data_IF_202826537042
#
_entry.id   IF_202826537042
#
_cell.length_a   1.000
_cell.length_b   1.000
_cell.length_c   1.000
_cell.angle_alpha   90.00
_cell.angle_beta   90.00
_cell.angle_gamma   90.00
#
_symmetry.space_group_name_H-M   'P 1'
#
loop_
_entity.id
_entity.type
_entity.pdbx_description
1 polymer ?
#
# COMPACT_ATOMS: atom_id res chain seq x y z
N UNK A 1 -15.69 -5.38 1.00
CA UNK A 1 -16.22 -4.38 0.19
C UNK A 1 -14.93 -3.89 -0.62
N UNK A 2 -15.93 -2.87 -1.47
CA UNK A 2 -14.99 -2.34 -2.72
C UNK A 2 -14.80 -1.28 -1.39
N UNK A 3 -13.41 -0.56 -1.15
CA UNK A 3 -12.72 0.42 -0.55
C UNK A 3 -13.25 1.52 -1.36
N UNK A 4 -13.97 2.80 -0.14
CA UNK A 4 -14.40 4.18 -0.56
C UNK A 4 -13.57 4.83 -1.38
N UNK A 5 -13.82 6.09 -2.03
CA UNK A 5 -13.05 7.02 -2.61
C UNK A 5 -12.13 7.65 -1.51
N UNK A 6 -13.07 8.29 -0.19
CA UNK A 6 -12.07 8.41 0.70
C UNK A 6 -11.38 7.94 1.41
N UNK A 7 -11.39 6.50 1.47
CA UNK A 7 -10.69 5.49 1.91
C UNK A 7 -9.17 5.47 0.88
N UNK A 8 -9.39 5.33 -0.42
CA UNK A 8 -8.38 5.35 -1.27
C UNK A 8 -7.42 6.52 -0.78
N UNK A 9 -7.76 7.87 -1.06
CA UNK A 9 -7.06 9.00 -0.65
C UNK A 9 -6.34 9.22 0.85
N UNK A 10 -6.89 8.50 2.09
CA UNK A 10 -5.95 8.66 3.32
C UNK A 10 -5.25 7.16 2.85
N UNK A 11 -5.71 6.35 2.01
CA UNK A 11 -3.76 5.27 1.61
C UNK A 11 -3.09 5.53 1.13
N UNK A 12 -3.39 7.26 0.79
CA UNK A 12 -2.52 7.54 -0.44
C UNK A 12 -1.17 8.26 0.96
N UNK A 13 -1.76 9.05 1.64
CA UNK A 13 -1.43 9.51 2.41
C UNK A 13 -0.43 9.13 3.81
N UNK A 14 -1.51 7.47 4.36
CA UNK A 14 -0.99 6.90 4.57
C UNK A 14 0.28 6.30 4.14
N UNK A 15 0.81 5.83 2.94
CA UNK A 15 1.73 5.19 2.11
C UNK A 15 3.09 6.00 2.05
N UNK A 16 2.59 7.19 1.80
CA UNK A 16 3.31 8.75 1.74
C UNK A 16 4.40 8.84 3.11
N UNK A 17 3.31 9.01 4.18
CA UNK A 17 4.15 9.35 5.54
C UNK A 17 4.86 8.01 6.14
N UNK A 18 4.36 6.54 5.32
CA UNK A 18 5.32 5.53 5.43
C UNK A 18 6.77 5.81 4.92
N UNK A 19 6.13 5.87 3.77
CA UNK A 19 7.69 6.45 2.85
C UNK A 19 8.35 7.50 3.02
N UNK A 20 8.19 8.16 4.04
CA UNK A 20 9.15 9.74 4.12
C UNK A 20 10.20 9.45 5.56
N UNK A 21 9.97 8.62 5.96
CA UNK A 21 11.35 8.26 6.72
C UNK A 21 12.31 7.26 5.85
N UNK A 22 12.02 7.33 4.62
CA UNK A 22 12.99 6.63 4.18
C UNK A 22 13.65 7.24 2.96
N UNK A 23 12.94 8.44 2.54
CA UNK A 23 13.61 9.27 1.77
C UNK A 23 14.82 10.82 3.00
N UNK A 24 14.37 10.41 4.11
CA UNK A 24 15.34 11.01 4.99
C UNK A 24 16.07 10.50 6.08
N UNK A 25 16.20 8.59 5.36
CA UNK A 25 17.26 8.27 6.39
C UNK A 25 18.46 8.61 6.11
N UNK A 26 19.03 9.46 5.87
CA UNK A 26 20.15 10.04 5.88
C UNK A 26 21.13 11.11 7.50
N UNK A 27 19.59 11.37 7.15
CA UNK A 27 19.47 12.89 8.27
C UNK A 27 19.43 12.57 9.78
N UNK A 28 18.52 11.48 9.95
CA UNK A 28 17.94 10.64 10.79
C UNK A 28 18.93 9.72 11.52
N UNK A 29 18.66 8.66 10.45
CA UNK A 29 19.51 7.48 11.20
C UNK A 29 20.45 7.73 12.01
N UNK A 30 21.73 8.73 11.51
CA UNK A 30 22.75 9.28 12.57
C UNK A 30 22.45 9.75 13.69
N UNK A 31 21.34 10.38 13.81
CA UNK A 31 20.70 11.83 15.31
C UNK A 31 20.53 10.08 15.94
N UNK A 32 20.00 9.23 15.33
CA UNK A 32 19.00 7.94 16.28
C UNK A 32 20.49 7.21 16.97
N UNK A 33 21.29 6.90 16.07
CA UNK A 33 22.54 6.18 16.23
C UNK A 33 23.21 6.97 17.31
N UNK A 34 23.42 8.15 17.48
CA UNK A 34 24.50 8.82 18.29
C UNK A 34 23.21 9.39 19.70
N UNK A 35 22.08 9.60 19.48
CA UNK A 35 21.40 10.13 20.70
C UNK A 35 20.37 9.32 21.36
N UNK A 36 19.87 8.13 20.51
CA UNK A 36 19.33 6.91 20.70
C UNK A 36 20.02 5.42 20.62
N UNK A 37 21.44 5.16 21.52
CA UNK A 37 21.90 4.20 21.72
C UNK A 37 21.10 2.94 22.00
N UNK A 38 20.95 3.02 23.28
CA UNK A 38 19.87 1.70 23.19
C UNK A 38 18.63 1.44 22.07
N UNK A 39 17.90 2.59 21.61
CA UNK A 39 16.73 2.43 20.52
C UNK A 39 17.19 1.16 19.60
N UNK A 40 19.05 2.07 18.89
CA UNK A 40 19.17 1.30 17.69
C UNK A 40 20.04 0.44 17.98
N UNK A 41 20.65 0.12 19.46
CA UNK A 41 21.03 -1.48 19.92
C UNK A 41 19.43 -2.48 19.71
N UNK A 42 18.35 -2.15 20.02
CA UNK A 42 17.22 -3.27 19.65
C UNK A 42 16.85 -3.30 18.34
N UNK A 43 17.17 -2.41 17.86
CA UNK A 43 17.05 -1.95 16.30
C UNK A 43 17.89 -3.29 15.70
N UNK A 44 18.65 -3.38 15.79
CA UNK A 44 19.77 -4.10 15.51
C UNK A 44 19.84 -5.47 16.02
N UNK A 45 19.29 -5.86 17.67
CA UNK A 45 19.01 -6.81 18.11
C UNK A 45 19.01 -7.97 17.04
N UNK A 46 18.93 -9.68 17.28
CA UNK A 46 18.48 -10.65 16.25
C UNK A 46 17.13 -11.17 16.94
N UNK A 47 17.06 -10.96 17.99
CA UNK A 47 15.39 -10.99 18.25
C UNK A 47 14.26 -10.10 17.47
N UNK A 48 15.02 -9.12 17.34
CA UNK A 48 13.79 -7.98 16.62
C UNK A 48 13.67 -8.13 15.47
N UNK A 49 15.35 -8.36 14.62
CA UNK A 49 15.17 -8.97 12.78
C UNK A 49 15.08 -10.13 12.80
N UNK A 50 15.13 -10.88 13.87
CA UNK A 50 13.55 -12.02 13.06
C UNK A 50 12.16 -12.44 13.14
N UNK A 51 12.07 -11.82 14.21
CA UNK A 51 10.63 -11.59 14.55
C UNK A 51 10.22 -10.66 13.78
N UNK A 52 10.21 -9.21 13.03
CA UNK A 52 9.88 -8.46 12.34
C UNK A 52 10.04 -9.47 10.69
N UNK A 53 11.29 -9.63 10.57
CA UNK A 53 11.07 -10.57 9.38
C UNK A 53 10.85 -11.76 8.86
N UNK A 54 10.59 -12.43 10.05
CA UNK A 54 9.26 -13.95 10.19
C UNK A 54 7.56 -13.12 9.81
N UNK A 55 7.39 -11.69 10.11
CA UNK A 55 6.12 -11.25 10.39
C UNK A 55 6.14 -10.65 8.85
N UNK A 56 7.26 -10.29 8.21
CA UNK A 56 7.44 -9.55 6.82
C UNK A 56 7.58 -10.66 5.79
N UNK A 57 7.97 -12.28 5.79
CA UNK A 57 7.57 -13.05 5.09
C UNK A 57 6.05 -13.57 5.40
N UNK A 58 5.64 -13.26 6.46
CA UNK A 58 3.94 -13.92 6.33
C UNK A 58 3.32 -13.14 5.31
N UNK A 59 4.29 -11.53 5.94
CA UNK A 59 2.76 -10.74 4.67
C UNK A 59 3.29 -11.17 3.15
N UNK A 60 4.47 -11.65 3.11
CA UNK A 60 4.45 -11.59 1.33
C UNK A 60 3.93 -12.68 0.77
N UNK A 61 3.86 -13.89 1.92
CA UNK A 61 3.49 -15.04 1.34
C UNK A 61 2.05 -14.86 1.53
N UNK A 62 1.24 -13.91 2.03
CA UNK A 62 -0.32 -14.03 2.06
C UNK A 62 -0.06 -13.11 0.40
N UNK A 63 0.55 -12.23 -0.12
CA UNK A 63 0.79 -11.48 -1.33
C UNK A 63 0.64 -12.56 -2.46
N UNK A 64 1.70 -13.72 -2.27
CA UNK A 64 1.57 -14.25 -3.37
C UNK A 64 0.50 -15.45 -3.53
N UNK A 65 -0.22 -15.24 -2.21
CA UNK A 65 -1.76 -16.34 -2.25
C UNK A 65 -2.68 -15.76 -3.46
N UNK A 66 -2.43 -14.20 -3.05
CA UNK A 66 -3.17 -13.77 -4.11
C UNK A 66 -2.83 -13.77 -5.67
N UNK A 67 -1.82 -13.83 -5.76
CA UNK A 67 -1.99 -14.51 -7.17
C UNK A 67 -1.86 -15.77 -8.07
N UNK A 68 -1.61 -17.03 -6.88
CA UNK A 68 -2.45 -17.84 -6.71
C UNK A 68 -3.57 -17.90 -7.36
N UNK A 69 -4.39 -17.24 -6.43
CA UNK A 69 -6.09 -17.12 -5.99
C UNK A 69 -6.23 -17.00 -7.46
N UNK A 70 -5.38 -15.76 -7.88
CA UNK A 70 -6.17 -15.36 -9.82
C UNK A 70 -5.90 -16.48 -10.77
N UNK A 71 -5.21 -17.27 -10.14
CA UNK A 71 -4.55 -18.25 -11.28
C UNK A 71 -4.94 -19.60 -11.04
N UNK A 72 -6.17 -19.76 -10.08
CA UNK A 72 -6.20 -21.13 -9.58
C UNK A 72 -7.38 -21.86 -10.28
N UNK A 73 -7.82 -20.90 -11.23
CA UNK A 73 -9.15 -21.46 -12.20
C UNK A 73 -8.20 -22.37 -12.84
N UNK A 74 -6.88 -22.07 -13.29
CA UNK A 74 -5.80 -22.63 -14.29
C UNK A 74 -5.53 -24.36 -13.58
N UNK A 75 -4.82 -24.09 -11.94
CA UNK A 75 -4.50 -24.88 -11.61
C UNK A 75 -5.11 -26.05 -10.76
N UNK A 76 -6.43 -25.63 -11.31
CA UNK A 76 -7.39 -27.02 -10.54
C UNK A 76 -7.39 -27.01 -9.22
N UNK A 77 -7.22 -25.70 -8.47
CA UNK A 77 -7.36 -25.40 -7.06
C UNK A 77 -8.52 -24.59 -6.84
N UNK A 78 -9.21 -24.51 -5.90
CA UNK A 78 -10.39 -23.68 -5.65
C UNK A 78 -9.74 -23.06 -4.29
N UNK A 79 -9.29 -21.69 -4.21
CA UNK A 79 -9.23 -21.09 -3.23
C UNK A 79 -10.59 -20.14 -3.08
N UNK A 80 -11.24 -20.07 -2.08
CA UNK A 80 -12.02 -19.25 -1.50
C UNK A 80 -12.15 -18.15 -1.76
N UNK A 81 -13.87 -17.43 -1.75
CA UNK A 81 -13.30 -15.82 -1.62
C UNK A 81 -13.90 -14.88 -3.02
N UNK A 82 -14.32 -13.83 -2.50
CA UNK A 82 -14.99 -13.01 -3.80
C UNK A 82 -13.70 -12.27 -4.39
N UNK A 83 -13.81 -11.76 -5.67
CA UNK A 83 -12.39 -11.05 -5.92
C UNK A 83 -12.33 -9.64 -5.88
N UNK A 84 -13.79 -9.00 -4.89
CA UNK A 84 -13.34 -7.98 -4.15
C UNK A 84 -13.32 -8.10 -2.93
N UNK A 85 -12.96 -8.89 -2.32
CA UNK A 85 -12.56 -9.39 -1.38
C UNK A 85 -11.29 -9.31 -1.23
N UNK A 86 -10.80 -10.24 -1.79
CA UNK A 86 -8.96 -10.54 -2.67
C UNK A 86 -8.72 -9.01 -3.17
N UNK A 87 -8.80 -8.21 -3.52
CA UNK A 87 -8.97 -7.16 -4.35
C UNK A 87 -8.70 -5.73 -2.92
N UNK A 88 -9.52 -6.04 -1.78
CA UNK A 88 -9.38 -5.26 -0.75
C UNK A 88 -8.56 -5.94 0.05
N UNK A 89 -8.14 -7.27 0.55
CA UNK A 89 -6.56 -7.54 1.24
C UNK A 89 -5.79 -7.34 0.62
N UNK A 90 -5.19 -7.36 -0.78
CA UNK A 90 -4.15 -6.67 -1.43
C UNK A 90 -3.73 -5.40 -0.99
N UNK A 91 -4.83 -4.44 -1.22
CA UNK A 91 -4.25 -2.93 -0.92
C UNK A 91 -4.00 -2.60 0.79
N UNK A 92 -4.61 -3.69 1.50
CA UNK A 92 -4.49 -3.09 2.98
C UNK A 92 -3.33 -4.10 3.57
N UNK A 93 -2.99 -4.68 2.74
CA UNK A 93 -1.63 -5.79 3.38
C UNK A 93 -0.34 -5.21 2.44
N UNK A 94 -0.70 -4.75 1.29
CA UNK A 94 0.68 -3.81 0.74
C UNK A 94 1.22 -2.68 1.65
N UNK A 95 -0.40 -1.87 1.92
CA UNK A 95 0.24 -1.07 3.05
C UNK A 95 0.79 -1.19 4.02
N UNK A 96 0.52 -2.60 4.85
CA UNK A 96 0.96 -3.04 6.14
C UNK A 96 2.13 -3.70 5.67
N UNK A 97 2.64 -4.16 5.11
CA UNK A 97 3.73 -3.97 4.50
C UNK A 97 4.87 -3.00 4.35
N UNK A 98 3.99 -2.21 3.61
CA UNK A 98 4.82 -0.98 4.11
C UNK A 98 5.66 -0.61 5.13
N UNK A 99 4.60 -0.50 5.82
CA UNK A 99 4.73 -0.09 7.61
C UNK A 99 5.69 -1.40 8.20
N UNK A 100 5.62 -2.56 7.88
CA UNK A 100 6.09 -3.39 8.36
C UNK A 100 7.73 -3.55 8.01
N UNK A 101 8.29 -3.11 6.45
CA UNK A 101 9.04 -2.60 5.96
C UNK A 101 10.03 -1.33 7.06
N UNK A 102 8.86 -0.65 6.83
CA UNK A 102 9.87 0.66 7.97
C UNK A 102 10.15 0.00 9.53
N UNK A 103 9.27 -0.96 9.86
CA UNK A 103 9.63 -1.10 11.43
C UNK A 103 10.89 -2.41 11.47
N UNK A 104 10.92 -2.80 10.16
CA UNK A 104 11.94 -3.90 10.45
C UNK A 104 13.29 -3.13 9.64
N UNK A 105 13.56 -2.16 8.96
CA UNK A 105 14.75 -1.49 8.57
C UNK A 105 15.13 -0.26 9.69
N UNK A 106 13.82 0.04 10.10
CA UNK A 106 13.55 1.48 10.68
C UNK A 106 14.13 2.26 9.74
N UNK A 107 14.16 2.65 8.72
CA UNK A 107 13.67 3.32 7.38
C UNK A 107 15.49 3.11 6.89
N UNK A 108 16.38 2.52 7.53
CA UNK A 108 17.45 2.32 6.51
C UNK A 108 17.47 1.61 5.04
N UNK A 109 18.09 2.17 4.14
CA UNK A 109 17.96 1.34 2.53
C UNK A 109 18.98 0.11 2.60
N UNK A 110 19.44 -0.25 3.43
CA UNK A 110 20.49 -0.85 3.51
C UNK A 110 21.38 -1.27 2.29
N UNK A 111 22.24 -2.21 2.48
CA UNK A 111 23.63 -2.22 1.62
C UNK A 111 23.53 -3.45 0.60
N UNK A 112 23.99 -3.34 -0.79
CA UNK A 112 23.99 -4.31 -1.45
C UNK A 112 22.78 -4.64 -2.08
N UNK A 113 22.97 -5.92 -2.19
CA UNK A 113 21.86 -6.89 -2.53
C UNK A 113 19.86 -6.23 -1.69
N UNK A 114 20.31 -6.12 -0.40
CA UNK A 114 19.05 -5.48 0.53
C UNK A 114 19.05 -4.35 0.10
N UNK A 115 19.51 -3.39 -0.59
CA UNK A 115 19.47 -2.09 -1.21
C UNK A 115 18.88 -2.11 -2.69
N UNK A 116 18.90 -3.38 -3.50
CA UNK A 116 18.32 -3.62 -4.49
C UNK A 116 17.22 -3.95 -4.42
N UNK A 117 17.03 -4.97 -3.55
CA UNK A 117 15.61 -5.76 -3.42
C UNK A 117 14.38 -4.30 -2.69
N UNK A 118 15.07 -3.43 -1.87
CA UNK A 118 14.15 -2.71 -1.29
C UNK A 118 13.99 -1.41 -2.53
N UNK A 119 14.97 -1.48 -3.58
CA UNK A 119 14.46 -0.01 -4.68
C UNK A 119 13.18 -0.49 -5.33
N UNK A 120 13.44 -1.96 -5.83
CA UNK A 120 12.65 -2.78 -6.40
C UNK A 120 11.23 -2.84 -5.54
N UNK A 121 11.61 -3.12 -4.32
CA UNK A 121 9.98 -2.99 -3.77
C UNK A 121 9.25 -1.18 -3.73
N UNK A 122 9.82 -0.48 -3.59
CA UNK A 122 9.78 0.91 -3.75
C UNK A 122 8.87 1.34 -5.02
N UNK A 123 9.67 1.00 -6.69
CA UNK A 123 9.39 0.52 -7.55
C UNK A 123 8.13 0.10 -7.79
N UNK A 124 7.82 -1.22 -7.11
CA UNK A 124 6.50 -1.61 -7.20
C UNK A 124 5.46 -1.29 -6.59
N UNK A 125 5.54 -0.67 -5.52
CA UNK A 125 4.73 0.22 -4.63
C UNK A 125 4.43 1.39 -4.93
N UNK A 126 5.34 2.16 -5.66
CA UNK A 126 4.79 3.60 -6.25
C UNK A 126 4.10 3.31 -7.33
N UNK A 127 4.57 2.26 -8.38
CA UNK A 127 3.27 2.04 -9.47
C UNK A 127 2.31 1.61 -9.10
N UNK A 128 2.15 0.93 -8.04
CA UNK A 128 0.68 0.93 -7.33
C UNK A 128 -0.33 2.06 -6.88
N UNK A 129 0.92 3.13 -6.28
CA UNK A 129 -0.03 4.42 -5.87
C UNK A 129 -0.23 4.74 -6.77
N UNK A 130 0.70 5.12 -8.22
CA UNK A 130 0.03 5.91 -9.59
C UNK A 130 -1.12 4.90 -9.62
N UNK A 131 -2.05 4.01 -10.10
CA UNK A 131 -2.50 2.76 -10.59
C UNK A 131 -3.76 3.44 -9.37
N UNK A 132 -3.62 3.63 -7.81
CA UNK A 132 -4.82 4.06 -7.00
C UNK A 132 -5.18 5.58 -7.59
N UNK A 133 -3.92 7.00 -7.77
CA UNK A 133 -4.44 8.07 -8.29
C UNK A 133 -4.92 8.20 -9.74
N UNK A 134 -4.76 6.79 -10.53
CA UNK A 134 -5.11 6.88 -11.45
C UNK A 134 -6.99 6.71 -11.35
N UNK A 135 -7.21 6.02 -10.70
CA UNK A 135 -8.30 5.09 -10.25
C UNK A 135 -9.55 6.63 -9.47
N UNK A 136 -8.67 7.08 -8.86
CA UNK A 136 -9.43 8.15 -8.10
C UNK A 136 -9.61 9.62 -8.72
N UNK A 137 -8.16 9.82 -9.08
CA UNK A 137 -7.96 11.44 -9.66
C UNK A 137 -9.12 11.02 -11.35
N UNK A 138 -8.45 10.64 -12.12
CA UNK A 138 -8.91 10.09 -13.68
C UNK A 138 -10.37 9.81 -13.91
N UNK A 139 -10.30 8.87 -12.95
CA UNK A 139 -11.76 7.71 -13.53
C UNK A 139 -13.23 8.43 -12.03
N UNK A 140 -12.93 8.63 -11.11
CA UNK A 140 -13.71 8.66 -10.10
C UNK A 140 -14.11 9.89 -9.78
N UNK A 141 -13.33 11.25 -9.98
CA UNK A 141 -13.62 12.54 -9.41
C UNK A 141 -14.33 12.74 -10.28
N UNK A 142 -14.48 12.73 -11.80
CA UNK A 142 -15.18 13.79 -12.78
C UNK A 142 -16.67 12.68 -12.78
N UNK A 143 -16.88 11.72 -12.27
CA UNK A 143 -18.33 11.24 -12.33
C UNK A 143 -18.99 11.54 -10.75
N UNK A 144 -18.24 12.20 -9.70
CA UNK A 144 -18.52 12.59 -8.32
C UNK A 144 -19.22 13.77 -8.58
N UNK A 145 -18.86 14.78 -9.41
CA UNK A 145 -18.51 15.99 -9.70
C UNK A 145 -20.07 16.70 -10.26
N UNK A 146 -20.03 15.48 -11.44
CA UNK A 146 -21.68 15.67 -12.39
C UNK A 146 -22.51 14.75 -12.01
N UNK A 147 -22.51 14.46 -10.77
CA UNK A 147 -24.02 13.78 -10.14
C UNK A 147 -24.18 14.90 -9.22
N UNK A 148 -23.17 15.79 -9.06
CA UNK A 148 -23.97 17.07 -8.22
C UNK A 148 -24.83 17.96 -8.53
N UNK A 149 -24.70 18.44 -10.10
CA UNK A 149 -25.37 18.99 -10.54
C UNK A 149 -26.86 18.08 -11.02
N UNK A 150 -27.90 19.14 -10.09
CA UNK A 150 -29.12 18.22 -10.75
C UNK A 150 -29.73 18.33 -11.78
N UNK A 151 -29.80 16.96 -12.23
CA UNK A 151 -30.58 17.35 -13.73
C UNK A 151 -31.75 17.88 -13.59
N UNK A 152 -31.43 19.13 -14.32
CA UNK A 152 -32.27 20.81 -14.52
C UNK A 152 -33.14 20.24 -15.43
N UNK A 153 -32.82 19.35 -16.46
CA UNK A 153 -33.06 18.82 -17.94
C UNK A 153 -34.35 17.38 -18.22
N UNK A 154 -34.96 17.24 -16.72
CA UNK A 154 -35.81 16.13 -17.12
C UNK A 154 -37.41 16.70 -17.12
N UNK A 155 -37.61 17.81 -16.45
CA UNK A 155 -39.10 18.34 -16.70
C UNK A 155 -39.04 19.44 -17.58
N UNK A 156 -38.19 19.76 -18.84
CA UNK A 156 -38.29 20.70 -19.63
C UNK A 156 -39.48 19.77 -20.96
N UNK A 157 -39.65 18.77 -20.97
CA UNK A 157 -40.10 18.20 -21.57
C UNK A 157 -41.79 17.56 -21.96
N UNK A 158 -42.33 18.07 -20.76
CA UNK A 158 -43.03 17.90 -20.31
C UNK A 158 -44.17 19.53 -20.18
N UNK A 159 -43.53 20.14 -20.60
CA UNK A 159 -44.51 21.98 -20.81
C UNK A 159 -43.94 22.48 -22.04
N UNK A 160 -44.01 21.56 -22.97
CA UNK A 160 -44.37 22.38 -24.62
C UNK A 160 -45.48 21.74 -25.05
N UNK A 161 -46.65 21.80 -25.44
CA UNK A 161 -48.28 21.54 -26.25
C UNK A 161 -48.11 21.17 -27.01
#
# INVERSE_FOLDING_TARGET
MKPKFSTLIILIWVATIILAPFAFSEFYLPLIRDHFFKFHEILRGDWYKQTTGFILLSLVLFEVVLTARKRSRKWKVTIPGSMKLWRSLHIFLGIALLGMVLIHTGGSTGENYNAIFLWVFFGVSLSALVGVVAETGIVESPRREFSLVPAVTSDMGKMLP
#
